data_IF_635018535303
#
_entry.id   IF_635018535303
#
_cell.length_a   1.000
_cell.length_b   1.000
_cell.length_c   1.000
_cell.angle_alpha   90.00
_cell.angle_beta   90.00
_cell.angle_gamma   90.00
#
_symmetry.space_group_name_H-M   'P 1'
#
loop_
_entity.id
_entity.type
_entity.pdbx_description
1 polymer ?
#
# COMPACT_ATOMS: atom_id res chain seq x y z
N UNK A 1 -33.61 -67.58 -15.10
CA UNK A 1 -32.17 -66.33 -15.98
C UNK A 1 -31.93 -64.60 -15.71
N UNK A 2 -32.22 -64.18 -15.17
CA UNK A 2 -32.41 -62.84 -14.92
C UNK A 2 -30.85 -61.65 -15.15
N UNK A 3 -30.47 -61.11 -16.49
CA UNK A 3 -29.47 -60.46 -16.72
C UNK A 3 -29.34 -59.23 -15.99
N UNK A 4 -28.69 -59.07 -15.17
CA UNK A 4 -28.74 -57.54 -14.38
C UNK A 4 -27.52 -56.78 -15.16
N UNK A 5 -28.10 -55.61 -15.44
CA UNK A 5 -26.82 -54.42 -16.26
C UNK A 5 -26.43 -53.93 -15.20
N UNK A 6 -24.95 -53.53 -15.10
CA UNK A 6 -24.34 -52.74 -14.32
C UNK A 6 -23.65 -51.94 -15.25
N UNK A 7 -24.59 -50.74 -15.12
CA UNK A 7 -24.17 -48.65 -15.05
C UNK A 7 -23.08 -48.25 -14.58
N UNK A 8 -22.11 -48.13 -14.93
CA UNK A 8 -20.77 -47.86 -14.70
C UNK A 8 -20.90 -46.52 -14.81
N UNK A 9 -20.96 -45.63 -14.02
CA UNK A 9 -21.30 -43.77 -14.05
C UNK A 9 -19.70 -43.67 -13.66
N UNK A 10 -19.23 -42.99 -14.96
CA UNK A 10 -18.10 -41.81 -15.08
C UNK A 10 -18.35 -40.85 -14.85
N UNK A 11 -17.66 -40.38 -13.30
CA UNK A 11 -17.27 -39.27 -13.08
C UNK A 11 -15.79 -38.57 -13.33
N UNK A 12 -15.98 -37.91 -14.90
CA UNK A 12 -15.05 -37.04 -15.26
C UNK A 12 -14.92 -35.68 -14.20
N UNK A 13 -13.99 -35.68 -13.15
CA UNK A 13 -13.38 -34.38 -12.03
C UNK A 13 -13.18 -33.99 -13.91
N UNK A 14 -13.20 -32.60 -13.67
CA UNK A 14 -12.71 -31.48 -14.94
C UNK A 14 -11.85 -30.77 -14.05
N UNK A 15 -10.44 -31.29 -13.87
CA UNK A 15 -9.33 -30.01 -12.94
C UNK A 15 -8.98 -29.06 -14.30
N UNK A 16 -9.37 -28.36 -14.60
CA UNK A 16 -9.61 -26.69 -15.91
C UNK A 16 -10.00 -26.03 -14.99
N UNK A 17 -9.17 -25.32 -14.39
CA UNK A 17 -9.27 -23.62 -14.18
C UNK A 17 -8.19 -22.92 -12.90
N UNK A 18 -6.75 -23.87 -12.43
CA UNK A 18 -5.81 -23.45 -11.66
C UNK A 18 -4.46 -22.86 -13.14
N UNK A 19 -4.61 -23.22 -13.68
CA UNK A 19 -3.34 -22.77 -15.03
C UNK A 19 -3.56 -20.89 -15.52
N UNK A 20 -4.68 -21.15 -15.82
CA UNK A 20 -4.84 -19.31 -16.61
C UNK A 20 -4.80 -18.40 -15.44
N UNK A 21 -5.11 -18.33 -13.94
CA UNK A 21 -4.82 -17.16 -12.99
C UNK A 21 -3.59 -17.17 -13.21
N UNK A 22 -2.44 -17.97 -12.03
CA UNK A 22 -1.17 -17.81 -12.61
C UNK A 22 -0.68 -16.89 -13.58
N UNK A 23 -0.86 -17.46 -15.26
CA UNK A 23 -0.59 -16.69 -15.77
C UNK A 23 -0.92 -15.52 -16.26
N UNK A 24 -1.72 -15.03 -15.55
CA UNK A 24 -2.77 -13.61 -16.03
C UNK A 24 -1.74 -12.40 -15.14
N UNK A 25 -1.37 -13.37 -13.79
CA UNK A 25 -1.10 -12.26 -12.71
C UNK A 25 0.75 -12.06 -12.92
N UNK A 26 1.25 -12.88 -13.46
CA UNK A 26 2.71 -13.27 -13.88
C UNK A 26 3.15 -12.32 -14.97
N UNK A 27 2.18 -11.90 -16.02
CA UNK A 27 2.18 -10.91 -17.19
C UNK A 27 2.12 -9.42 -16.40
N UNK A 28 1.54 -9.55 -15.65
CA UNK A 28 1.67 -8.07 -14.56
C UNK A 28 2.52 -7.84 -13.40
N UNK A 29 3.76 -8.31 -13.36
CA UNK A 29 4.65 -8.38 -12.56
C UNK A 29 5.99 -7.61 -12.95
N UNK A 30 6.82 -6.70 -12.62
CA UNK A 30 7.14 -6.05 -12.64
C UNK A 30 8.68 -6.17 -11.82
N UNK A 31 9.49 -6.36 -12.45
CA UNK A 31 10.54 -7.05 -11.49
C UNK A 31 11.81 -6.28 -11.51
N UNK A 32 12.45 -5.54 -12.46
CA UNK A 32 13.75 -4.90 -12.55
C UNK A 32 13.69 -3.35 -13.20
N UNK A 33 12.74 -3.21 -14.09
CA UNK A 33 12.63 -1.46 -14.99
C UNK A 33 12.56 -0.80 -14.20
N UNK A 34 12.59 0.54 -15.07
CA UNK A 34 11.95 2.08 -14.44
C UNK A 34 10.78 1.72 -15.18
N UNK A 35 9.95 1.63 -14.72
CA UNK A 35 8.55 1.72 -14.46
C UNK A 35 7.99 2.91 -15.46
N UNK A 36 7.53 2.28 -16.87
CA UNK A 36 6.98 3.95 -17.72
C UNK A 36 5.80 3.91 -17.94
N UNK A 37 5.33 5.36 -18.04
CA UNK A 37 4.04 5.51 -18.68
C UNK A 37 3.46 5.57 -20.10
N UNK A 38 2.35 5.47 -20.49
CA UNK A 38 2.21 5.95 -21.78
C UNK A 38 2.65 6.67 -22.63
N UNK A 39 3.05 7.85 -22.32
CA UNK A 39 4.41 8.80 -22.81
C UNK A 39 5.41 8.14 -22.92
N UNK A 40 5.99 7.32 -22.44
CA UNK A 40 7.25 6.79 -22.54
C UNK A 40 8.42 7.47 -21.26
N UNK A 41 7.70 7.65 -19.72
CA UNK A 41 8.08 8.89 -19.13
C UNK A 41 8.03 7.75 -18.08
N UNK A 42 9.12 7.96 -17.42
CA UNK A 42 9.31 7.07 -15.30
C UNK A 42 7.90 7.43 -14.49
N UNK A 43 7.40 6.55 -13.99
CA UNK A 43 6.69 6.80 -13.52
C UNK A 43 7.14 7.16 -11.99
N UNK A 44 6.80 8.45 -11.31
CA UNK A 44 6.73 8.80 -10.39
C UNK A 44 5.74 8.90 -9.35
N UNK A 45 5.43 7.49 -8.39
CA UNK A 45 4.36 7.20 -7.87
C UNK A 45 4.83 6.37 -6.39
N UNK A 46 6.34 6.84 -5.53
CA UNK A 46 6.34 6.26 -4.56
C UNK A 46 5.14 6.21 -3.51
N UNK A 47 5.76 4.86 -2.27
CA UNK A 47 4.79 4.75 -1.77
C UNK A 47 3.26 4.52 -1.73
N UNK A 48 3.23 3.87 -3.07
CA UNK A 48 1.82 3.69 -3.61
C UNK A 48 0.86 2.99 -2.99
N UNK A 49 -0.28 3.59 -3.31
CA UNK A 49 -2.06 2.65 -3.07
C UNK A 49 -2.50 2.69 -4.54
N UNK A 50 -3.12 1.27 -4.92
CA UNK A 50 -4.15 1.45 -5.94
C UNK A 50 -5.62 1.49 -5.57
N UNK A 51 -6.49 2.64 -6.27
CA UNK A 51 -7.69 2.44 -5.94
C UNK A 51 -8.26 1.81 -7.49
N UNK A 52 -9.15 0.88 -7.07
CA UNK A 52 -10.35 0.48 -8.33
C UNK A 52 -11.29 1.02 -8.36
N UNK A 53 -11.87 1.70 -9.70
CA UNK A 53 -13.16 2.55 -9.69
C UNK A 53 -13.98 2.24 -10.75
N UNK A 54 -14.68 1.69 -10.91
CA UNK A 54 -15.70 1.64 -12.43
C UNK A 54 -14.88 1.19 -13.54
N UNK A 55 -13.94 0.15 -13.18
CA UNK A 55 -13.22 -0.84 -14.34
C UNK A 55 -11.70 0.59 -14.58
N UNK A 56 -11.47 1.28 -13.94
CA UNK A 56 -10.07 1.51 -13.59
C UNK A 56 -9.24 1.60 -12.42
N UNK A 57 -8.24 0.89 -12.51
CA UNK A 57 -7.22 1.70 -11.99
C UNK A 57 -6.66 2.54 -11.60
N UNK A 58 -6.29 3.51 -10.53
CA UNK A 58 -5.47 5.02 -10.28
C UNK A 58 -4.69 4.34 -9.10
N UNK A 59 -3.33 4.32 -9.61
CA UNK A 59 -2.20 4.55 -8.96
C UNK A 59 -2.06 5.73 -8.20
N UNK A 60 -1.65 6.15 -6.98
CA UNK A 60 -1.79 6.94 -6.22
C UNK A 60 0.08 7.23 -5.57
N UNK A 61 0.82 7.76 -5.33
CA UNK A 61 1.82 7.80 -4.94
C UNK A 61 2.56 9.06 -4.67
N UNK A 62 3.20 9.26 -3.60
CA UNK A 62 4.53 10.16 -3.45
C UNK A 62 5.60 10.42 -4.73
N UNK A 63 5.46 12.32 -4.91
CA UNK A 63 6.12 12.90 -6.36
C UNK A 63 7.77 12.70 -5.70
N UNK A 64 8.94 12.09 -5.69
CA UNK A 64 10.22 12.11 -5.80
C UNK A 64 10.86 13.03 -6.41
N UNK A 65 11.23 13.80 -6.27
CA UNK A 65 11.47 15.44 -7.48
C UNK A 65 12.74 16.02 -7.11
N UNK A 66 14.41 16.24 -7.66
CA UNK A 66 15.05 17.17 -7.27
C UNK A 66 16.57 16.28 -6.43
N UNK A 67 16.89 17.34 -5.98
CA UNK A 67 18.72 16.78 -4.99
C UNK A 67 17.94 15.75 -3.93
N UNK A 68 18.87 15.05 -3.69
CA UNK A 68 18.70 14.25 -2.39
C UNK A 68 20.12 14.79 -1.56
N UNK A 69 19.28 14.96 -0.38
CA UNK A 69 19.95 15.41 1.02
C UNK A 69 20.20 14.53 2.16
N UNK A 70 20.95 14.24 3.07
CA UNK A 70 21.12 13.98 4.00
C UNK A 70 20.95 14.82 5.42
N UNK A 71 19.68 14.69 6.18
CA UNK A 71 19.31 15.25 7.14
C UNK A 71 20.17 15.90 8.15
N UNK A 72 20.42 16.33 8.65
CA UNK A 72 22.22 16.80 10.11
C UNK A 72 21.47 16.31 11.21
N UNK A 73 22.41 15.59 12.03
CA UNK A 73 22.27 15.42 13.70
C UNK A 73 21.29 14.08 13.50
N UNK A 74 20.78 13.52 12.64
CA UNK A 74 20.12 12.10 12.97
C UNK A 74 21.16 11.15 13.50
N UNK A 75 20.37 10.27 14.17
CA UNK A 75 21.07 8.64 14.69
C UNK A 75 21.04 7.57 13.62
N UNK A 76 20.71 8.02 12.26
CA UNK A 76 20.84 7.11 11.33
C UNK A 76 20.57 7.73 9.84
N UNK A 77 21.00 7.22 9.08
CA UNK A 77 20.80 7.83 7.41
C UNK A 77 19.24 8.19 6.90
N UNK A 78 19.02 9.34 7.20
CA UNK A 78 17.77 9.90 6.89
C UNK A 78 18.22 10.91 5.63
N UNK A 79 17.84 11.05 4.60
CA UNK A 79 17.69 11.21 3.33
C UNK A 79 16.52 11.79 2.96
N UNK A 80 16.43 12.69 2.43
CA UNK A 80 15.17 13.50 1.82
C UNK A 80 15.33 14.42 0.82
N UNK A 81 14.09 14.02 0.05
CA UNK A 81 14.09 15.25 -1.16
C UNK A 81 12.75 15.78 -1.11
N UNK A 82 12.82 16.85 -1.68
CA UNK A 82 11.57 17.96 -1.69
C UNK A 82 10.51 17.40 -1.91
N UNK A 83 9.68 17.37 -0.97
CA UNK A 83 7.72 17.03 -1.07
C UNK A 83 7.47 17.31 -2.60
N UNK A 84 7.10 16.53 -3.30
CA UNK A 84 6.94 16.74 -4.68
C UNK A 84 4.99 16.78 -4.79
N UNK A 85 4.51 16.64 -3.39
CA UNK A 85 2.86 16.29 -4.04
C UNK A 85 2.35 14.51 -4.10
N UNK A 86 1.44 14.76 -4.26
CA UNK A 86 1.08 13.11 -4.96
C UNK A 86 0.61 13.37 -6.57
N UNK A 87 1.34 12.44 -6.98
CA UNK A 87 0.94 12.16 -8.67
C UNK A 87 -0.28 10.87 -8.73
N UNK A 88 -1.08 10.97 -10.12
CA UNK A 88 -1.84 10.14 -10.09
C UNK A 88 -1.32 9.46 -11.50
N UNK A 89 -1.75 8.14 -11.59
CA UNK A 89 -2.09 7.42 -13.22
C UNK A 89 -2.88 6.50 -13.06
N UNK A 90 -3.61 6.53 -14.12
CA UNK A 90 -4.79 5.13 -14.46
C UNK A 90 -3.97 3.91 -15.86
N UNK A 91 -4.86 3.40 -15.17
CA UNK A 91 -4.64 2.07 -16.80
C UNK A 91 -5.91 1.18 -16.15
N UNK A 92 -5.94 0.38 -17.11
CA UNK A 92 -7.45 -0.72 -17.48
C UNK A 92 -6.60 -2.18 -16.82
N UNK A 93 -5.40 -2.06 -17.45
CA UNK A 93 -5.42 -3.54 -17.79
C UNK A 93 -3.95 -3.55 -16.86
N UNK A 94 -3.19 -3.15 -15.59
CA UNK A 94 -2.01 -2.95 -14.52
C UNK A 94 -0.71 -2.90 -15.27
N UNK A 95 -0.81 -2.43 -16.72
CA UNK A 95 0.31 -2.50 -17.47
C UNK A 95 0.46 -1.20 -18.16
N UNK A 96 -0.30 -0.69 -19.06
CA UNK A 96 0.39 0.75 -19.35
C UNK A 96 -1.06 1.60 -18.90
N UNK A 97 0.17 2.20 -17.88
CA UNK A 97 -0.27 3.52 -17.41
C UNK A 97 -0.40 5.12 -17.86
N UNK A 98 -1.11 5.66 -17.85
CA UNK A 98 -1.66 6.84 -18.55
C UNK A 98 -1.40 7.86 -17.38
N UNK A 99 -0.22 9.04 -17.87
CA UNK A 99 -0.23 9.89 -16.05
C UNK A 99 -0.97 11.00 -15.85
N UNK A 100 -1.93 11.08 -15.04
CA UNK A 100 -3.16 12.18 -14.90
C UNK A 100 -2.33 13.67 -13.78
N UNK A 101 -1.25 13.42 -14.03
CA UNK A 101 -0.27 14.74 -13.18
C UNK A 101 -0.40 14.80 -11.54
N UNK A 102 0.17 15.61 -11.21
CA UNK A 102 0.66 15.43 -9.73
C UNK A 102 -1.20 16.35 -9.25
N UNK A 103 -2.16 15.47 -8.58
CA UNK A 103 -3.59 15.25 -8.01
C UNK A 103 -3.67 16.21 -6.63
N UNK A 104 -2.41 16.26 -6.00
CA UNK A 104 -2.48 16.96 -5.02
C UNK A 104 -1.06 17.64 -4.83
N UNK A 105 -0.98 18.87 -4.84
CA UNK A 105 0.20 19.95 -5.65
C UNK A 105 1.07 19.99 -4.00
N UNK A 106 2.70 19.78 -3.86
CA UNK A 106 3.28 20.62 -2.86
C UNK A 106 2.76 22.12 -3.38
N UNK A 107 3.43 23.37 -2.03
CA UNK A 107 3.59 24.54 -2.34
C UNK A 107 5.22 24.63 -1.67
N UNK A 108 5.39 25.97 -2.16
CA UNK A 108 6.86 26.34 -1.66
C UNK A 108 6.64 27.86 -0.74
N UNK A 109 7.73 28.03 -0.09
CA UNK A 109 7.74 29.70 0.57
C UNK A 109 6.83 29.53 1.66
N UNK A 110 6.12 28.14 1.95
CA UNK A 110 5.59 28.37 3.07
C UNK A 110 5.73 27.51 4.17
N UNK A 111 6.72 27.53 5.11
CA UNK A 111 7.01 27.13 6.14
C UNK A 111 6.20 26.75 6.90
N UNK A 112 5.95 25.68 7.83
CA UNK A 112 5.37 24.95 8.65
C UNK A 112 3.81 24.73 7.57
N UNK A 113 3.40 25.05 6.45
CA UNK A 113 2.30 24.32 5.90
C UNK A 113 2.78 23.00 5.41
N UNK A 114 1.98 22.08 6.49
CA UNK A 114 1.54 20.89 5.73
C UNK A 114 1.94 20.16 4.22
N UNK A 115 1.94 21.15 3.39
CA UNK A 115 2.00 20.46 1.95
C UNK A 115 3.26 21.41 1.17
N UNK A 116 3.91 22.13 2.28
CA UNK A 116 5.59 22.71 2.03
C UNK A 116 6.38 22.16 1.46
N UNK A 117 7.18 22.33 0.53
CA UNK A 117 8.22 21.51 0.20
C UNK A 117 9.22 21.24 1.08
N UNK A 118 9.73 21.82 2.20
CA UNK A 118 10.57 21.43 3.29
C UNK A 118 9.97 20.53 4.08
N UNK A 119 8.48 20.27 3.85
CA UNK A 119 7.55 18.99 4.64
C UNK A 119 7.94 17.72 3.92
N UNK A 120 7.52 16.46 4.36
CA UNK A 120 7.09 15.06 4.16
C UNK A 120 6.11 14.67 4.01
N UNK A 121 5.62 14.29 2.56
CA UNK A 121 4.72 13.87 2.13
C UNK A 121 5.07 12.13 1.78
N UNK A 122 4.50 11.35 2.61
CA UNK A 122 4.52 9.64 2.44
C UNK A 122 3.81 9.22 1.92
N UNK A 123 3.34 7.65 1.81
CA UNK A 123 2.59 7.09 1.72
C UNK A 123 0.71 7.06 1.21
N UNK A 124 1.04 7.93 0.52
CA UNK A 124 -0.69 8.75 -0.14
C UNK A 124 -1.87 7.26 -0.42
N UNK A 125 -3.25 7.45 0.24
CA UNK A 125 -3.61 6.24 -0.20
C UNK A 125 -5.13 6.29 -0.58
N UNK A 126 -6.18 6.21 -1.37
CA UNK A 126 -7.18 6.62 -1.61
C UNK A 126 -8.27 5.42 -1.55
N UNK A 127 -9.23 5.97 -1.05
CA UNK A 127 -10.68 5.10 -1.50
C UNK A 127 -11.79 5.92 -1.32
N UNK A 128 -12.71 5.52 -2.08
CA UNK A 128 -14.04 5.80 -2.20
C UNK A 128 -15.01 5.55 -1.36
N UNK A 129 -15.57 6.68 -0.90
CA UNK A 129 -16.71 6.79 0.07
C UNK A 129 -18.00 7.07 -0.72
N UNK A 130 -19.31 5.87 -0.99
CA UNK A 130 -20.26 5.64 -1.65
C UNK A 130 -21.36 6.60 -0.85
N UNK A 131 -21.36 7.13 0.04
CA UNK A 131 -22.48 7.82 0.78
C UNK A 131 -22.40 9.39 0.41
N UNK A 132 -21.02 9.65 0.53
CA UNK A 132 -20.70 11.04 0.64
C UNK A 132 -20.21 11.38 -1.25
N UNK A 133 -20.27 10.19 -1.73
CA UNK A 133 -19.61 10.20 -3.40
C UNK A 133 -18.31 10.75 -3.38
N UNK A 134 -17.62 11.37 -2.62
CA UNK A 134 -16.27 11.63 -2.63
C UNK A 134 -15.13 10.52 -2.52
N UNK A 135 -13.32 11.10 -3.19
CA UNK A 135 -12.46 10.30 -3.00
C UNK A 135 -11.69 11.04 -1.94
N UNK A 136 -11.59 9.84 -0.94
CA UNK A 136 -10.45 9.91 0.26
C UNK A 136 -9.11 10.19 0.42
N UNK A 137 -8.41 10.80 0.58
CA UNK A 137 -6.97 10.70 0.67
C UNK A 137 -6.40 10.73 1.92
N UNK A 138 -5.76 9.93 2.26
CA UNK A 138 -5.21 9.95 3.27
C UNK A 138 -3.55 9.84 3.32
N UNK A 139 -2.60 10.32 3.98
CA UNK A 139 -1.30 10.38 3.98
C UNK A 139 -0.45 10.61 5.04
N UNK A 140 0.66 10.29 5.43
CA UNK A 140 1.91 10.33 6.37
C UNK A 140 2.24 11.89 6.45
N UNK A 141 2.66 13.00 6.93
CA UNK A 141 2.74 14.45 7.07
C UNK A 141 3.82 14.49 7.84
N UNK A 142 5.34 14.94 7.87
CA UNK A 142 5.99 14.91 8.85
C UNK A 142 7.07 15.94 8.23
N UNK A 143 7.90 16.52 9.39
CA UNK A 143 8.96 17.55 9.45
C UNK A 143 10.11 16.36 8.66
N UNK A 144 10.96 16.63 8.33
CA UNK A 144 12.46 16.29 8.05
C UNK A 144 12.83 15.60 9.02
N UNK A 145 13.00 15.94 10.14
CA UNK A 145 13.25 15.04 11.61
C UNK A 145 12.35 14.14 12.04
N UNK A 146 11.66 14.20 11.30
CA UNK A 146 10.08 13.15 11.60
C UNK A 146 9.55 13.08 13.18
N UNK A 147 9.91 14.64 13.75
CA UNK A 147 9.22 15.00 15.00
C UNK A 147 7.27 15.49 15.03
N UNK A 148 6.97 15.47 13.84
CA UNK A 148 5.62 15.91 13.55
C UNK A 148 4.19 14.99 13.34
N UNK A 149 4.66 14.08 12.41
CA UNK A 149 4.32 12.57 12.61
C UNK A 149 2.41 12.48 12.75
N UNK A 150 1.89 13.22 11.14
CA UNK A 150 0.59 13.23 11.74
C UNK A 150 -0.34 12.38 10.04
N UNK A 151 -1.17 12.52 10.29
CA UNK A 151 -2.24 11.90 9.42
C UNK A 151 -2.65 12.91 8.27
N UNK A 152 -2.30 13.57 7.09
CA UNK A 152 -2.85 14.47 6.70
C UNK A 152 -3.88 13.95 5.49
N UNK A 153 -5.00 14.36 5.64
CA UNK A 153 -6.17 14.42 4.93
C UNK A 153 -6.75 15.46 3.48
N UNK A 154 -6.79 14.43 2.47
CA UNK A 154 -7.54 15.00 1.25
C UNK A 154 -8.71 14.55 0.64
N UNK A 155 -9.32 15.73 0.09
CA UNK A 155 -10.88 15.26 -0.46
C UNK A 155 -10.93 15.51 -2.22
N UNK A 156 -11.70 14.84 -2.98
CA UNK A 156 -11.79 15.15 -4.46
C UNK A 156 -13.61 14.54 -4.71
N UNK A 157 -14.06 14.78 -5.79
CA UNK A 157 -15.09 14.37 -6.12
C UNK A 157 -14.85 13.40 -7.98
N UNK A 158 -13.46 13.62 -8.11
CA UNK A 158 -12.79 12.87 -9.29
C UNK A 158 -12.15 11.77 -8.55
N UNK A 159 -11.84 10.47 -9.34
CA UNK A 159 -10.70 9.59 -8.61
C UNK A 159 -9.12 10.19 -9.06
N UNK A 160 -8.93 10.88 -9.62
CA UNK A 160 -7.62 11.55 -10.18
C UNK A 160 -7.77 12.97 -10.29
N UNK A 161 -8.54 13.76 -8.88
CA UNK A 161 -8.58 14.61 -8.55
C UNK A 161 -9.07 16.03 -9.26
N UNK A 162 -8.76 17.46 -9.51
CA UNK A 162 -7.21 17.61 -8.03
C UNK A 162 -8.19 17.14 -6.60
N UNK A 163 -7.66 16.98 -5.81
CA UNK A 163 -7.64 16.72 -4.46
C UNK A 163 -7.53 18.07 -3.25
N UNK A 164 -8.33 18.57 -2.84
CA UNK A 164 -8.24 18.97 -1.61
C UNK A 164 -7.95 19.39 -0.49
N UNK A 165 -7.16 20.11 -0.01
CA UNK A 165 -6.25 19.23 1.28
C UNK A 165 -7.21 20.10 2.66
N UNK A 166 -7.03 18.98 3.33
CA UNK A 166 -8.17 19.76 4.54
C UNK A 166 -7.31 20.19 6.23
N UNK A 167 -6.56 19.35 5.97
CA UNK A 167 -4.94 19.47 6.87
C UNK A 167 -4.75 18.22 7.73
N UNK A 168 -4.26 17.71 8.79
CA UNK A 168 -3.65 16.99 9.22
C UNK A 168 -3.82 16.85 10.77
N UNK A 169 -3.71 15.81 11.40
CA UNK A 169 -4.52 15.39 12.62
C UNK A 169 -3.62 13.88 12.93
N UNK A 170 -3.72 14.11 14.28
CA UNK A 170 -3.03 12.83 15.13
C UNK A 170 -4.13 11.98 15.49
N UNK A 171 -3.86 10.45 14.84
CA UNK A 171 -5.46 9.90 15.09
C UNK A 171 -5.21 9.53 16.71
N UNK A 172 -5.97 9.78 17.01
CA UNK A 172 -6.58 9.30 18.53
C UNK A 172 -5.25 10.17 19.37
N UNK A 173 -4.96 10.84 19.11
CA UNK A 173 -3.78 11.95 19.62
C UNK A 173 -2.38 11.17 19.66
N UNK A 174 -2.02 10.21 18.47
CA UNK A 174 -1.02 9.57 18.50
C UNK A 174 -0.40 9.62 17.38
N UNK A 175 0.99 9.12 17.54
CA UNK A 175 1.75 9.68 15.91
C UNK A 175 1.32 8.93 14.77
N UNK A 176 1.62 9.09 14.01
CA UNK A 176 1.30 8.74 12.84
C UNK A 176 2.81 8.76 11.78
N UNK A 177 2.81 7.53 11.42
CA UNK A 177 4.19 7.42 10.22
C UNK A 177 3.43 6.38 8.96
N UNK A 178 4.16 5.74 8.61
CA UNK A 178 3.81 4.72 7.74
C UNK A 178 2.03 3.91 7.95
N UNK A 179 1.57 4.26 6.94
CA UNK A 179 0.53 3.80 6.84
C UNK A 179 -0.24 3.33 5.56
N UNK A 180 -1.32 2.85 5.59
CA UNK A 180 -2.72 2.55 4.69
C UNK A 180 -3.65 2.68 4.83
N UNK A 181 -4.62 2.23 3.80
CA UNK A 181 -6.14 2.47 4.14
C UNK A 181 -6.73 0.98 3.82
N UNK A 182 -7.64 0.34 4.46
CA UNK A 182 -8.51 -0.61 4.04
C UNK A 182 -10.11 -0.18 4.35
N UNK A 183 -10.63 -0.22 3.15
CA UNK A 183 -11.94 -0.60 2.83
C UNK A 183 -12.72 -1.66 2.91
N UNK A 184 -13.54 -2.36 3.61
CA UNK A 184 -13.90 -3.42 4.22
C UNK A 184 -15.46 -4.16 3.56
N UNK A 185 -16.19 -5.10 3.17
CA UNK A 185 -17.06 -5.52 2.51
C UNK A 185 -18.11 -4.70 2.82
N UNK A 186 -18.21 -4.34 4.55
CA UNK A 186 -19.61 -3.60 5.17
C UNK A 186 -19.51 -2.21 4.72
N UNK A 187 -18.30 -1.91 4.45
CA UNK A 187 -18.07 -0.45 3.42
C UNK A 187 -17.68 0.27 4.79
N UNK A 188 -16.75 -0.50 5.99
CA UNK A 188 -16.39 0.52 7.05
C UNK A 188 -15.14 0.71 6.24
N UNK A 189 -14.41 1.67 6.85
CA UNK A 189 -13.25 1.67 6.54
C UNK A 189 -11.70 2.09 8.08
N UNK A 190 -11.11 1.61 7.48
CA UNK A 190 -9.52 1.61 8.40
C UNK A 190 -8.62 2.13 8.13
N UNK A 191 -7.80 2.91 8.96
CA UNK A 191 -6.16 3.40 8.81
C UNK A 191 -5.54 2.67 9.89
N UNK A 192 -5.06 2.16 8.98
CA UNK A 192 -3.55 1.24 9.87
C UNK A 192 -2.23 1.89 9.72
N UNK A 193 -1.53 2.58 10.79
CA UNK A 193 -0.53 3.05 10.97
C UNK A 193 0.44 2.67 11.38
N UNK A 194 1.78 2.89 11.60
CA UNK A 194 2.92 2.62 12.63
C UNK A 194 2.56 4.12 13.41
N UNK A 195 2.97 4.02 14.60
CA UNK A 195 2.98 4.71 15.81
C UNK A 195 3.83 4.41 17.19
N UNK A 196 4.09 5.38 17.98
CA UNK A 196 4.98 4.95 19.71
C UNK A 196 6.62 4.90 19.08
N UNK A 197 6.84 5.79 17.82
CA UNK A 197 8.25 5.48 17.21
C UNK A 197 8.51 4.18 16.42
N UNK A 198 7.20 4.04 15.87
CA UNK A 198 7.36 2.89 14.71
C UNK A 198 7.60 0.91 15.49
N UNK A 199 7.17 1.46 17.08
CA UNK A 199 7.39 0.39 18.08
C UNK A 199 6.02 -0.58 18.03
N UNK A 200 5.10 0.02 17.96
CA UNK A 200 3.58 -0.64 17.98
C UNK A 200 2.84 0.25 16.65
N UNK A 201 2.29 -1.00 15.99
CA UNK A 201 1.00 -0.66 15.05
C UNK A 201 -0.33 0.02 15.01
N UNK A 202 -1.40 0.81 15.02
CA UNK A 202 -2.38 0.83 14.97
C UNK A 202 -3.40 0.27 13.98
N UNK A 203 -4.67 0.08 14.39
CA UNK A 203 -5.56 -0.08 13.16
C UNK A 203 -6.92 0.98 14.72
N UNK A 204 -7.39 1.70 13.29
CA UNK A 204 -8.43 2.73 13.66
C UNK A 204 -9.40 2.56 12.66
N UNK A 205 -10.44 2.43 13.41
CA UNK A 205 -12.23 2.62 12.57
C UNK A 205 -12.46 4.43 12.00
N UNK A 206 -12.07 4.58 11.07
CA UNK A 206 -12.80 5.87 10.55
C UNK A 206 -13.65 5.84 10.47
N UNK A 207 -14.36 7.64 10.73
CA UNK A 207 -15.75 8.01 10.51
C UNK A 207 -16.61 7.53 9.59
N UNK A 208 -17.74 7.69 9.18
CA UNK A 208 -18.43 7.40 8.24
C UNK A 208 -18.22 7.94 6.36
N UNK A 209 -18.03 9.20 6.82
CA UNK A 209 -17.63 10.07 5.64
C UNK A 209 -15.63 9.61 5.57
N UNK A 210 -15.01 9.23 6.16
CA UNK A 210 -13.28 8.75 5.81
C UNK A 210 -12.70 9.93 6.74
N UNK A 211 -13.09 11.20 6.74
CA UNK A 211 -12.47 12.06 6.96
C UNK A 211 -11.71 12.42 8.18
N UNK A 212 -12.07 11.70 9.33
CA UNK A 212 -11.69 11.51 10.60
C UNK A 212 -11.58 10.07 11.19
N UNK A 213 -10.72 9.88 12.48
CA UNK A 213 -10.86 8.63 13.01
C UNK A 213 -11.96 8.73 14.12
N UNK A 214 -12.44 7.59 14.27
CA UNK A 214 -13.22 7.55 15.85
C UNK A 214 -12.31 7.15 16.78
N UNK A 215 -12.90 6.66 17.76
CA UNK A 215 -11.87 6.40 19.19
C UNK A 215 -12.02 4.58 19.34
N UNK A 216 -12.49 4.37 18.45
CA UNK A 216 -12.20 3.08 18.18
C UNK A 216 -11.22 2.55 17.18
N UNK A 217 -10.06 2.21 18.44
CA UNK A 217 -8.72 1.40 17.97
C UNK A 217 -8.36 0.67 18.61
N UNK A 218 -7.70 -0.35 18.18
CA UNK A 218 -6.21 -1.28 18.64
C UNK A 218 -5.27 -0.89 18.55
N UNK A 219 -4.38 -1.34 19.12
CA UNK A 219 -2.79 -1.64 19.12
C UNK A 219 -2.31 -3.05 18.91
N UNK A 220 -1.53 -3.06 17.43
CA UNK A 220 -1.40 -4.75 17.02
C UNK A 220 0.21 -5.03 16.85
N UNK A 221 1.14 -5.97 16.97
CA UNK A 221 2.37 -6.20 16.30
C UNK A 221 3.50 -5.14 17.57
N UNK A 222 2.28 -5.24 18.44
CA UNK A 222 2.83 -3.96 19.81
C UNK A 222 4.30 -4.54 20.13
N UNK A 223 5.14 -3.43 20.39
CA UNK A 223 6.83 -3.50 20.03
C UNK A 223 7.86 -4.32 19.35
N UNK A 224 7.04 -4.62 18.12
CA UNK A 224 7.59 -5.08 17.32
C UNK A 224 8.48 -4.61 16.27
N UNK A 225 8.81 -2.95 16.27
CA UNK A 225 9.50 -2.41 15.64
C UNK A 225 8.97 -2.69 13.74
N UNK A 226 7.74 -2.08 13.48
CA UNK A 226 7.10 -2.39 12.47
C UNK A 226 6.45 -1.28 11.63
N UNK A 227 6.87 -1.21 10.07
CA UNK A 227 7.01 -0.32 9.40
C UNK A 227 5.70 -0.29 8.30
N UNK A 228 5.55 0.65 7.07
CA UNK A 228 4.87 0.13 6.19
C UNK A 228 3.88 -1.12 5.76
N UNK A 229 2.79 -0.72 6.51
CA UNK A 229 2.15 -2.05 6.32
C UNK A 229 1.39 -2.12 4.80
N UNK A 230 0.75 -2.84 5.02
CA UNK A 230 0.23 -3.38 3.32
C UNK A 230 -0.93 -4.66 3.64
N UNK A 231 -2.17 -4.42 3.79
CA UNK A 231 -3.28 -4.70 4.27
C UNK A 231 -4.00 -5.48 3.05
N UNK A 232 -4.77 -6.82 3.18
CA UNK A 232 -5.29 -7.33 2.27
C UNK A 232 -6.48 -8.49 2.73
N UNK A 233 -7.57 -8.60 2.82
CA UNK A 233 -8.34 -9.61 2.74
C UNK A 233 -8.77 -10.75 2.06
N UNK A 234 -8.69 -12.19 2.14
CA UNK A 234 -8.96 -13.05 1.27
C UNK A 234 -9.71 -14.01 2.08
N UNK A 235 -11.04 -14.78 1.79
CA UNK A 235 -11.77 -15.79 2.02
C UNK A 235 -12.17 -15.46 3.48
N UNK A 236 -12.34 -14.27 4.10
CA UNK A 236 -12.87 -13.72 5.61
C UNK A 236 -11.65 -13.69 6.49
N UNK A 237 -10.11 -13.80 5.85
CA UNK A 237 -9.12 -13.65 6.40
C UNK A 237 -8.28 -12.40 6.50
N UNK A 238 -8.25 -11.48 7.37
CA UNK A 238 -7.10 -10.29 6.97
C UNK A 238 -5.63 -10.97 6.97
N UNK A 239 -4.77 -10.25 6.38
CA UNK A 239 -3.61 -10.46 5.86
C UNK A 239 -2.60 -8.88 6.30
N UNK A 240 -1.61 -8.89 7.20
CA UNK A 240 -1.05 -7.75 7.36
C UNK A 240 0.77 -7.58 6.94
N UNK A 241 1.04 -7.24 5.88
CA UNK A 241 2.64 -7.57 5.63
C UNK A 241 3.19 -6.10 6.16
N UNK A 242 4.57 -6.32 6.94
CA UNK A 242 4.86 -5.43 7.06
C UNK A 242 6.31 -5.43 6.99
N UNK A 243 7.48 -4.20 7.07
CA UNK A 243 8.57 -4.37 7.19
C UNK A 243 9.34 -3.90 8.45
N UNK A 244 10.39 -3.99 8.52
CA UNK A 244 11.62 -3.76 9.74
C UNK A 244 11.59 -2.17 9.85
N UNK A 245 12.45 -1.73 10.65
CA UNK A 245 12.66 -0.12 10.32
C UNK A 245 13.89 0.16 10.46
N UNK A 246 14.40 -0.03 9.26
CA UNK A 246 15.95 0.04 8.86
C UNK A 246 16.14 1.65 7.82
N UNK A 247 15.31 2.56 7.94
CA UNK A 247 15.21 3.40 7.07
C UNK A 247 14.85 3.12 5.99
N UNK A 248 15.95 3.57 4.64
CA UNK A 248 15.68 3.47 3.06
C UNK A 248 16.71 2.06 3.24
N UNK A 249 17.20 1.39 3.46
CA UNK A 249 17.57 0.03 3.67
C UNK A 249 16.64 -1.18 3.32
N UNK A 250 16.97 -1.92 3.09
CA UNK A 250 16.08 -3.32 2.56
C UNK A 250 15.99 -4.01 3.92
N UNK A 251 14.94 -4.40 4.60
CA UNK A 251 15.20 -5.63 5.40
C UNK A 251 14.45 -6.75 5.08
N UNK A 252 13.98 -7.66 5.81
CA UNK A 252 12.52 -8.92 5.71
C UNK A 252 11.63 -8.47 6.31
N UNK A 253 10.57 -8.62 5.39
CA UNK A 253 9.36 -8.60 5.34
C UNK A 253 8.74 -9.56 6.29
N UNK A 254 7.61 -9.10 7.35
CA UNK A 254 6.89 -10.32 8.15
C UNK A 254 5.27 -10.09 7.73
N UNK A 255 4.26 -11.32 7.95
CA UNK A 255 3.00 -10.94 8.11
C UNK A 255 2.26 -11.10 9.45
N UNK A 256 1.16 -10.91 9.28
CA UNK A 256 0.29 -11.52 10.29
C UNK A 256 -1.27 -11.78 9.75
N UNK A 257 -1.85 -12.77 10.57
CA UNK A 257 -2.82 -12.98 10.03
C UNK A 257 -4.25 -12.40 11.22
N UNK A 258 -5.17 -12.16 10.61
CA UNK A 258 -6.47 -12.19 11.49
C UNK A 258 -8.06 -12.66 11.07
N UNK A 259 -8.90 -13.19 11.86
CA UNK A 259 -10.39 -13.26 11.47
C UNK A 259 -11.17 -11.88 11.93
N UNK A 260 -10.75 -11.02 12.56
CA UNK A 260 -10.76 -9.96 12.62
C UNK A 260 -10.07 -8.79 12.52
N UNK A 261 -9.98 -7.75 12.05
CA UNK A 261 -9.18 -6.27 11.64
C UNK A 261 -8.68 -5.75 12.75
N UNK A 262 -9.86 -5.68 13.84
CA UNK A 262 -9.38 -5.55 14.84
C UNK A 262 -8.96 -6.32 15.95
N UNK A 263 -7.96 -7.88 15.45
CA UNK A 263 -7.37 -8.22 15.77
C UNK A 263 -8.11 -9.83 16.71
N UNK A 264 -7.32 -10.52 17.07
CA UNK A 264 -5.82 -10.71 17.60
C UNK A 264 -5.39 -11.31 16.23
N UNK A 265 -4.35 -10.23 16.52
CA UNK A 265 -3.21 -11.15 14.74
C UNK A 265 -2.19 -11.84 15.53
N UNK A 266 -2.16 -13.20 14.43
CA UNK A 266 -1.00 -13.76 14.57
C UNK A 266 0.04 -14.10 13.86
N UNK A 267 1.20 -13.32 14.52
CA UNK A 267 2.45 -13.19 13.62
C UNK A 267 2.58 -14.40 12.91
N UNK A 268 3.44 -14.25 11.44
CA UNK A 268 3.67 -15.33 10.79
C UNK A 268 5.76 -14.93 10.05
N UNK A 269 6.04 -15.57 9.75
CA UNK A 269 7.35 -15.28 9.47
C UNK A 269 7.28 -14.62 7.90
N UNK A 270 8.31 -14.31 7.21
CA UNK A 270 8.76 -13.81 6.22
C UNK A 270 8.10 -14.57 4.84
N UNK A 271 7.25 -13.63 4.09
CA UNK A 271 6.53 -14.25 3.17
C UNK A 271 7.74 -14.29 1.54
N UNK A 272 8.39 -13.75 1.76
CA UNK A 272 9.40 -13.77 0.61
C UNK A 272 10.08 -15.35 0.65
N UNK A 273 9.86 -15.07 -0.13
CA UNK A 273 11.01 -16.95 -0.94
C UNK A 273 11.42 -16.91 -1.96
N UNK A 274 13.14 -17.50 -1.93
CA UNK A 274 13.70 -17.68 -2.98
C UNK A 274 15.30 -16.54 -2.32
N UNK A 275 16.00 -16.49 -3.48
CA UNK A 275 17.30 -15.43 -3.31
C UNK A 275 16.63 -14.09 -2.89
N UNK A 276 17.60 -13.35 -2.22
CA UNK A 276 17.21 -11.97 -1.73
C UNK A 276 15.53 -11.97 -0.99
N UNK A 277 15.17 -12.96 -0.25
CA UNK A 277 14.43 -12.89 0.23
C UNK A 277 14.21 -12.10 1.89
N UNK A 278 15.34 -12.60 2.31
CA UNK A 278 15.75 -11.87 3.57
C UNK A 278 15.25 -10.30 3.47
N UNK A 279 15.84 -9.96 2.24
CA UNK A 279 15.42 -8.55 2.10
C UNK A 279 14.39 -7.79 1.70
N UNK A 280 13.75 -8.89 1.24
CA UNK A 280 12.50 -8.59 0.66
C UNK A 280 12.62 -8.46 -0.85
N UNK A 281 13.77 -9.25 -1.85
CA UNK A 281 14.19 -8.54 -3.27
C UNK A 281 14.26 -7.37 -2.92
N UNK A 282 15.00 -6.37 -1.99
CA UNK A 282 15.71 -5.30 -2.27
C UNK A 282 14.24 -4.24 -2.14
N UNK A 283 13.01 -4.31 -1.71
CA UNK A 283 12.36 -3.57 -1.28
C UNK A 283 11.98 -3.23 -0.39
N UNK A 284 10.65 -2.46 -0.19
CA UNK A 284 9.86 -2.39 0.98
C UNK A 284 8.43 -2.51 0.23
N UNK A 285 7.72 -3.21 1.18
CA UNK A 285 6.39 -3.06 0.76
C UNK A 285 5.51 -2.15 1.26
N UNK A 286 4.62 -1.80 0.65
CA UNK A 286 3.41 -0.43 1.19
C UNK A 286 2.20 -1.13 0.58
N UNK A 287 1.77 -1.84 -0.07
CA UNK A 287 0.59 -1.98 -1.18
C UNK A 287 0.18 -3.22 -1.32
N UNK A 288 -0.95 -4.05 -0.61
CA UNK A 288 -1.54 -5.35 -2.09
C UNK A 288 -2.44 -5.12 -2.68
N UNK A 289 -1.90 -4.77 -3.84
CA UNK A 289 -3.41 -4.95 -4.89
C UNK A 289 -4.11 -6.31 -4.90
N UNK A 290 -5.40 -5.75 -4.62
CA UNK A 290 -6.59 -7.23 -5.03
C UNK A 290 -6.74 -6.54 -7.00
N UNK A 291 -6.63 -7.47 -7.45
CA UNK A 291 -6.75 -7.93 -9.13
C UNK A 291 -8.46 -8.39 -9.25
N UNK A 292 -8.79 -6.85 -9.66
CA UNK A 292 -10.11 -6.86 -9.84
C UNK A 292 -10.86 -7.65 -11.02
N UNK A 293 -11.70 -8.39 -10.76
CA UNK A 293 -12.20 -9.65 -11.83
C UNK A 293 -11.68 -10.99 -11.73
N UNK A 294 -10.26 -11.06 -10.48
CA UNK A 294 -9.89 -11.89 -10.31
C UNK A 294 -9.76 -12.44 -8.67
N UNK A 295 -10.86 -13.15 -8.66
CA UNK A 295 -11.05 -13.29 -6.85
C UNK A 295 -9.51 -14.12 -6.09
N UNK A 296 -9.45 -13.74 -4.99
CA UNK A 296 -8.01 -14.66 -4.93
C UNK A 296 -6.62 -14.13 -5.57
N UNK A 297 -7.16 -13.59 -6.22
CA UNK A 297 -5.39 -12.78 -7.35
C UNK A 297 -4.80 -11.49 -6.12
N UNK A 298 -3.80 -11.38 -5.51
CA UNK A 298 -3.05 -10.29 -5.13
C UNK A 298 -1.92 -10.22 -5.52
N UNK A 299 -1.30 -8.71 -5.94
CA UNK A 299 0.06 -8.29 -6.22
C UNK A 299 0.45 -7.61 -5.10
N UNK A 300 1.57 -7.55 -4.82
CA UNK A 300 2.44 -7.13 -3.48
C UNK A 300 3.66 -5.64 -4.49
N UNK A 301 3.07 -4.75 -3.72
CA UNK A 301 3.67 -3.75 -4.58
C UNK A 301 4.30 -3.08 -3.17
N UNK A 302 6.02 -2.99 -4.06
CA UNK A 302 7.07 -2.87 -3.56
C UNK A 302 7.86 -1.23 -3.93
N UNK A 303 8.34 -0.49 -3.17
CA UNK A 303 9.92 0.34 -3.73
C UNK A 303 10.89 -0.40 -3.31
N UNK A 304 11.60 -0.01 -4.45
CA UNK A 304 13.08 -0.22 -4.55
C UNK A 304 14.11 1.05 -4.16
N UNK A 305 14.33 1.76 -3.00
CA UNK A 305 14.72 2.70 -2.72
C UNK A 305 15.97 2.64 -3.02
N UNK A 306 16.46 4.12 -4.03
CA UNK A 306 17.86 4.32 -3.86
C UNK A 306 18.39 5.63 -2.88
N UNK A 307 18.55 5.15 -2.23
CA UNK A 307 18.38 6.16 -0.92
C UNK A 307 19.52 7.30 -1.05
N UNK A 308 20.48 7.48 -1.72
CA UNK A 308 21.33 8.78 -1.89
C UNK A 308 20.94 8.93 -3.45
N UNK A 309 19.99 9.24 -4.01
CA UNK A 309 18.90 9.82 -5.24
C UNK A 309 17.67 8.61 -5.33
N UNK A 310 16.88 9.49 -4.39
CA UNK A 310 15.58 8.98 -4.36
C UNK A 310 14.51 9.27 -5.30
N UNK A 311 14.93 10.51 -6.25
CA UNK A 311 14.16 10.47 -7.77
C UNK A 311 14.18 8.99 -8.24
N UNK A 312 15.27 8.12 -8.60
CA UNK A 312 16.11 6.87 -9.19
C UNK A 312 15.49 6.01 -8.01
N UNK A 313 14.53 5.58 -7.58
CA UNK A 313 14.02 4.60 -6.77
C UNK A 313 13.27 4.29 -7.50
N UNK A 314 12.71 2.36 -7.59
CA UNK A 314 12.23 2.05 -8.79
C UNK A 314 11.27 1.08 -7.93
N UNK A 315 10.30 0.08 -8.85
CA UNK A 315 9.27 -0.69 -8.41
C UNK A 315 9.45 -2.01 -8.31
N UNK A 316 8.97 -2.66 -7.12
CA UNK A 316 8.74 -4.09 -7.02
C UNK A 316 7.62 -4.75 -7.05
N UNK A 317 6.61 -5.79 -8.21
CA UNK A 317 5.10 -5.57 -7.94
C UNK A 317 5.27 -7.65 -8.35
N UNK A 318 5.38 -8.10 -7.41
CA UNK A 318 5.35 -9.82 -7.37
C UNK A 318 3.51 -10.18 -7.14
N UNK A 319 3.45 -11.41 -7.71
CA UNK A 319 2.17 -12.08 -6.95
C UNK A 319 2.47 -12.76 -5.57
N UNK A 320 0.70 -12.43 -5.29
CA UNK A 320 0.85 -12.71 -3.90
C UNK A 320 0.11 -14.29 -4.27
N UNK A 321 0.87 -15.72 -3.78
CA UNK A 321 0.59 -17.08 -3.77
C UNK A 321 -0.23 -17.21 -2.03
N UNK A 322 -1.31 -18.07 -1.99
CA UNK A 322 -2.11 -17.73 -1.25
C UNK A 322 -2.70 -19.64 -0.92
N UNK A 323 -1.97 -20.12 0.05
CA UNK A 323 -2.11 -21.19 0.74
C UNK A 323 -3.17 -21.79 1.64
N UNK A 324 -4.33 -21.32 2.05
CA UNK A 324 -4.87 -21.50 3.44
C UNK A 324 -5.25 -20.14 3.79
N UNK A 325 -4.35 -19.91 5.15
CA UNK A 325 -3.83 -18.86 5.91
C UNK A 325 -2.24 -18.47 5.66
N UNK A 326 -1.39 -19.33 4.57
CA UNK A 326 -0.05 -18.77 4.24
C UNK A 326 0.29 -18.30 3.10
N UNK A 327 1.16 -17.04 3.36
CA UNK A 327 1.16 -16.54 1.94
C UNK A 327 2.63 -16.46 1.58
N UNK A 328 2.62 -16.64 0.32
CA UNK A 328 4.15 -16.29 -0.14
C UNK A 328 3.98 -15.85 -1.35
N UNK A 329 5.39 -15.38 -1.82
CA UNK A 329 6.25 -13.81 -2.75
C UNK A 329 7.35 -14.30 -3.08
N UNK A 330 7.25 -14.71 -4.50
CA UNK A 330 8.75 -15.09 -5.16
C UNK A 330 8.87 -14.66 -6.83
#
# INVERSE_FOLDING_TARGET
MKHTLLIALLITCNSLSFSNSIHAVKDTCFTDDVFIDTDGKPINAHGAGVLYYKGIYYLFGEVKKGNTWLVPKQNWEDFRVPAGGVSCYSSTDLKHWKNRGVVLKSTTNKPGYDLDTSMVIERPKVIYNEHSKKFIMWMHIDKNDYSYSQGGVAISDKPFGPYKYLGSVKPNDQMLRDMTLFKDDDGKAYLIYSSENNNTMHVCLLSNDYLTTTEIYTRILVNKGRESPAIFKNQGKYFLITSGCSGWSPNAASYAVADNIMGPWEERENPCKGENAEVSFFSQGGFVLPVANKPGSFIFMGDRWNKTDLEKSTYLWLPVHITNDKIEIY
#
